data_IF_602241416634
#
_entry.id   IF_602241416634
#
_cell.length_a   1.000
_cell.length_b   1.000
_cell.length_c   1.000
_cell.angle_alpha   90.00
_cell.angle_beta   90.00
_cell.angle_gamma   90.00
#
_symmetry.space_group_name_H-M   'P 1'
#
loop_
_entity.id
_entity.type
_entity.pdbx_description
1 polymer ?
#
# COMPACT_ATOMS: atom_id res chain seq x y z
N UNK A 1 1.77 15.37 -53.08
CA UNK A 1 2.93 15.58 -52.00
C UNK A 1 2.68 14.75 -50.89
N UNK A 2 1.28 14.42 -51.05
CA UNK A 2 0.94 13.84 -49.18
C UNK A 2 1.42 11.97 -49.22
N UNK A 3 1.56 11.29 -50.20
CA UNK A 3 2.22 9.92 -49.80
C UNK A 3 3.76 9.90 -49.15
N UNK A 4 4.58 11.22 -49.63
CA UNK A 4 6.24 11.06 -48.73
C UNK A 4 5.70 11.79 -47.49
N UNK A 5 4.92 12.64 -46.94
CA UNK A 5 4.54 12.95 -45.89
C UNK A 5 3.99 11.73 -44.65
N UNK A 6 2.92 11.32 -45.28
CA UNK A 6 2.41 9.78 -44.85
C UNK A 6 3.63 8.67 -44.48
N UNK A 7 4.38 8.15 -45.52
CA UNK A 7 5.61 7.37 -45.51
C UNK A 7 6.47 8.29 -44.41
N UNK A 8 6.67 9.13 -44.18
CA UNK A 8 7.61 9.42 -43.23
C UNK A 8 7.16 9.82 -41.89
N UNK A 9 5.91 10.00 -41.57
CA UNK A 9 4.88 9.98 -40.29
C UNK A 9 4.88 8.43 -39.95
N UNK A 10 4.96 7.24 -40.92
CA UNK A 10 4.94 5.87 -40.40
C UNK A 10 6.35 5.93 -39.53
N UNK A 11 6.92 5.76 -41.00
CA UNK A 11 8.68 5.26 -40.08
C UNK A 11 8.87 5.87 -38.91
N UNK A 12 8.73 7.57 -38.78
CA UNK A 12 9.38 7.88 -37.52
C UNK A 12 8.30 7.16 -35.95
N UNK A 13 7.05 6.63 -36.66
CA UNK A 13 5.66 6.41 -35.58
C UNK A 13 6.46 4.98 -35.58
N UNK A 14 7.25 3.84 -36.13
CA UNK A 14 7.85 2.59 -35.82
C UNK A 14 8.92 2.72 -34.61
N UNK A 15 9.59 4.24 -35.54
CA UNK A 15 10.99 4.22 -35.01
C UNK A 15 10.37 4.12 -33.02
N UNK A 16 9.50 5.68 -33.19
CA UNK A 16 9.12 5.88 -31.71
C UNK A 16 8.66 4.24 -30.94
N UNK A 17 8.05 3.71 -31.16
CA UNK A 17 7.36 2.28 -31.07
C UNK A 17 8.72 1.42 -30.71
N UNK A 18 9.57 1.44 -31.11
CA UNK A 18 10.33 0.21 -31.14
C UNK A 18 11.22 0.55 -29.65
N UNK A 19 11.41 1.97 -29.69
CA UNK A 19 12.48 2.92 -28.46
C UNK A 19 11.26 2.74 -27.47
N UNK A 20 9.90 2.93 -27.45
CA UNK A 20 8.88 2.50 -26.06
C UNK A 20 9.00 1.28 -25.72
N UNK A 21 8.99 -0.23 -26.53
CA UNK A 21 9.09 -1.24 -26.63
C UNK A 21 10.19 -1.87 -25.75
N UNK A 22 11.22 -1.21 -26.42
CA UNK A 22 12.88 -1.43 -25.42
C UNK A 22 12.83 -0.87 -23.98
N UNK A 23 12.31 0.27 -23.75
CA UNK A 23 12.45 1.06 -22.77
C UNK A 23 11.23 -0.17 -21.67
N UNK A 24 10.18 -0.69 -21.91
CA UNK A 24 9.35 -1.31 -21.79
C UNK A 24 10.35 -2.38 -20.77
N UNK A 25 11.06 -2.92 -21.92
CA UNK A 25 11.22 -4.76 -21.18
C UNK A 25 12.85 -4.52 -20.34
N UNK A 26 13.19 -3.38 -20.44
CA UNK A 26 13.63 -3.50 -19.43
C UNK A 26 13.35 -2.70 -18.05
N UNK A 27 12.45 -2.30 -18.03
CA UNK A 27 11.75 -2.18 -16.06
C UNK A 27 11.45 -3.08 -15.92
N UNK A 28 10.96 -4.25 -16.78
CA UNK A 28 10.04 -5.33 -16.24
C UNK A 28 11.16 -6.70 -15.61
N UNK A 29 12.25 -6.43 -15.64
CA UNK A 29 13.33 -7.59 -15.43
C UNK A 29 14.01 -6.98 -13.55
N UNK A 30 13.57 -6.07 -13.67
CA UNK A 30 14.03 -5.52 -11.91
C UNK A 30 13.28 -6.29 -10.79
N UNK A 31 11.73 -6.62 -11.45
CA UNK A 31 10.58 -6.47 -10.45
C UNK A 31 10.29 -7.87 -9.75
N UNK A 32 11.33 -9.36 -9.45
CA UNK A 32 11.15 -9.88 -8.93
C UNK A 32 12.25 -10.84 -7.98
N UNK A 33 12.65 -10.09 -6.61
CA UNK A 33 13.59 -10.43 -5.70
C UNK A 33 12.69 -11.57 -5.08
N UNK A 34 13.24 -12.64 -5.40
CA UNK A 34 12.28 -13.59 -4.30
C UNK A 34 12.93 -13.69 -3.15
N UNK A 35 12.13 -12.85 -2.31
CA UNK A 35 12.75 -12.25 -0.86
C UNK A 35 11.85 -14.15 -0.44
N UNK A 36 12.43 -14.52 0.10
CA UNK A 36 11.92 -15.70 1.08
C UNK A 36 11.25 -14.88 2.70
N UNK A 37 9.96 -15.20 2.89
CA UNK A 37 8.98 -14.79 3.48
C UNK A 37 8.76 -15.91 4.72
N UNK A 38 9.29 -15.77 5.45
CA UNK A 38 8.32 -16.92 6.53
C UNK A 38 7.35 -17.26 6.39
N UNK A 39 6.73 -18.75 6.60
CA UNK A 39 5.50 -18.64 6.39
C UNK A 39 4.48 -18.05 7.85
N UNK A 40 5.54 -17.94 8.96
CA UNK A 40 4.79 -17.22 10.09
C UNK A 40 4.56 -16.09 10.05
N UNK A 41 5.41 -15.43 9.25
CA UNK A 41 5.47 -14.07 9.52
C UNK A 41 4.49 -13.49 8.90
N UNK A 42 3.65 -14.31 7.76
CA UNK A 42 2.87 -13.88 6.03
C UNK A 42 1.48 -14.26 7.30
N UNK A 43 1.46 -15.29 8.17
CA UNK A 43 0.48 -15.43 9.06
C UNK A 43 -0.14 -14.18 10.29
N UNK A 44 1.66 -13.86 10.95
CA UNK A 44 1.71 -12.63 11.89
C UNK A 44 1.11 -11.70 11.18
N UNK A 45 1.50 -11.38 9.78
CA UNK A 45 1.09 -9.85 9.11
C UNK A 45 -0.58 -9.91 8.65
N UNK A 46 -0.87 -11.13 8.43
CA UNK A 46 -2.01 -10.85 7.85
C UNK A 46 -3.66 -11.13 9.38
N UNK A 47 -3.02 -11.38 10.47
CA UNK A 47 -3.54 -11.10 11.84
C UNK A 47 -3.48 -9.48 11.93
N UNK A 48 -2.46 -9.17 12.38
CA UNK A 48 -1.91 -7.61 12.77
C UNK A 48 -2.79 -6.52 11.31
N UNK A 49 -2.74 -6.91 10.08
CA UNK A 49 -3.31 -6.27 9.21
C UNK A 49 -5.04 -6.44 9.92
N UNK A 50 -5.44 -6.90 9.64
CA UNK A 50 -7.11 -7.48 10.08
C UNK A 50 -7.20 -6.49 11.74
N UNK A 51 -6.07 -6.62 12.39
CA UNK A 51 -6.33 -6.27 13.94
C UNK A 51 -6.28 -4.84 13.62
N UNK A 52 -4.94 -4.49 13.24
CA UNK A 52 -5.03 -3.09 13.00
C UNK A 52 -6.01 -2.31 12.30
N UNK A 53 -7.01 -2.63 11.04
CA UNK A 53 -7.41 -1.70 10.35
C UNK A 53 -8.47 -1.81 11.94
N UNK A 54 -9.40 -2.68 12.13
CA UNK A 54 -9.96 -2.57 13.36
C UNK A 54 -10.07 -1.75 14.41
N UNK A 55 -8.96 -1.34 15.04
CA UNK A 55 -8.54 -0.92 16.17
C UNK A 55 -8.27 0.87 15.40
N UNK A 56 -7.68 0.66 14.24
CA UNK A 56 -7.72 2.10 13.62
C UNK A 56 -8.73 2.83 13.35
N UNK A 57 -9.78 1.94 12.57
CA UNK A 57 -11.22 2.48 12.79
C UNK A 57 -12.52 2.86 13.65
N UNK A 58 -12.05 1.77 14.64
CA UNK A 58 -12.56 2.63 16.19
C UNK A 58 -12.31 3.96 16.58
N UNK A 59 -10.65 3.75 16.93
CA UNK A 59 -9.92 5.42 17.25
C UNK A 59 -10.71 6.47 16.58
N UNK A 60 -10.55 6.37 14.96
CA UNK A 60 -10.82 7.39 13.91
C UNK A 60 -12.50 7.86 14.22
N UNK A 61 -13.46 6.85 14.31
CA UNK A 61 -14.28 7.12 14.66
C UNK A 61 -15.07 8.10 15.90
N UNK A 62 -14.26 7.48 16.82
CA UNK A 62 -13.80 7.78 18.27
C UNK A 62 -13.30 9.63 18.29
N UNK A 63 -12.45 9.61 17.62
CA UNK A 63 -11.76 11.11 17.13
C UNK A 63 -12.64 12.11 16.03
N UNK A 64 -13.54 11.58 15.28
CA UNK A 64 -14.65 12.07 14.34
C UNK A 64 -15.08 13.00 15.56
N UNK A 65 -16.32 11.45 16.24
CA UNK A 65 -17.57 12.10 17.38
C UNK A 65 -16.33 13.26 18.14
N UNK A 66 -15.43 13.52 18.49
CA UNK A 66 -14.84 14.47 19.78
C UNK A 66 -14.38 15.41 19.34
N UNK A 67 -13.67 15.51 17.55
CA UNK A 67 -13.33 16.83 17.08
C UNK A 67 -13.30 17.07 16.00
N UNK A 68 -14.66 16.56 15.17
CA UNK A 68 -14.87 16.46 14.04
C UNK A 68 -13.87 16.39 13.06
N UNK A 69 -13.36 17.28 11.86
CA UNK A 69 -12.05 17.65 11.25
C UNK A 69 -11.35 17.39 11.57
N UNK A 70 -10.90 17.86 12.38
CA UNK A 70 -9.46 18.32 12.98
C UNK A 70 -8.34 16.91 12.92
N UNK A 71 -7.98 16.61 12.01
CA UNK A 71 -6.97 16.07 12.33
C UNK A 71 -5.86 15.54 13.83
N UNK A 72 -5.90 14.55 14.52
CA UNK A 72 -5.63 14.61 16.01
C UNK A 72 -4.94 13.49 16.06
N UNK A 73 -4.66 12.30 15.26
CA UNK A 73 -3.70 11.36 15.59
C UNK A 73 -2.05 11.45 15.80
N UNK A 74 -1.96 11.51 17.42
CA UNK A 74 -0.40 11.83 17.33
C UNK A 74 0.52 11.08 17.88
N UNK A 75 -0.19 9.47 17.96
CA UNK A 75 0.68 8.11 18.37
C UNK A 75 -0.38 6.79 17.66
N UNK A 76 0.25 6.01 17.16
CA UNK A 76 -0.40 4.51 17.00
C UNK A 76 -0.41 3.72 17.98
N UNK A 77 -1.28 3.41 18.66
CA UNK A 77 -0.99 2.21 19.33
C UNK A 77 0.34 0.83 19.44
N UNK A 78 0.66 0.75 20.46
CA UNK A 78 1.72 -0.82 20.11
C UNK A 78 0.54 -1.83 20.25
N UNK A 79 0.44 -2.94 19.72
CA UNK A 79 -0.17 -3.71 19.81
C UNK A 79 0.20 -4.79 20.96
N UNK A 80 -0.74 -5.08 21.02
CA UNK A 80 -0.70 -6.78 22.47
C UNK A 80 -0.12 -7.69 22.03
N UNK A 81 1.28 -7.87 22.16
CA UNK A 81 1.92 -9.27 21.86
C UNK A 81 2.21 -10.31 22.34
N UNK A 82 1.85 -11.41 22.85
CA UNK A 82 1.92 -12.65 23.19
C UNK A 82 3.91 -12.98 23.34
N UNK A 83 3.99 -13.64 24.36
CA UNK A 83 5.43 -14.07 24.69
C UNK A 83 5.41 -15.10 23.75
N UNK A 84 4.67 -16.05 23.78
CA UNK A 84 4.35 -17.12 22.98
C UNK A 84 4.91 -17.17 21.56
N UNK A 85 4.29 -16.01 20.44
CA UNK A 85 4.26 -16.02 19.51
C UNK A 85 6.12 -16.41 18.56
N UNK A 86 6.07 -16.60 17.63
CA UNK A 86 7.64 -16.63 17.05
C UNK A 86 7.86 -15.32 16.66
N UNK A 87 9.57 -15.02 16.59
CA UNK A 87 10.07 -13.53 15.86
C UNK A 87 9.20 -13.34 15.12
N UNK A 88 9.73 -13.97 13.96
CA UNK A 88 8.90 -13.51 12.73
C UNK A 88 7.23 -13.62 12.80
N UNK A 89 6.78 -14.15 13.04
CA UNK A 89 4.73 -13.95 13.33
C UNK A 89 4.82 -12.14 14.36
N UNK A 90 5.42 -12.25 15.34
CA UNK A 90 5.71 -11.01 15.69
C UNK A 90 5.80 -9.77 14.86
N UNK A 91 7.22 -9.91 14.11
CA UNK A 91 7.19 -8.85 13.26
C UNK A 91 6.34 -8.42 12.25
N UNK A 92 6.32 -9.70 11.38
CA UNK A 92 4.84 -9.98 10.93
C UNK A 92 3.53 -8.82 11.41
N UNK A 93 2.99 -9.00 12.53
CA UNK A 93 1.80 -8.50 13.28
C UNK A 93 2.12 -7.22 13.36
N UNK A 94 3.18 -6.79 13.79
CA UNK A 94 3.70 -5.68 14.75
C UNK A 94 3.70 -4.51 13.13
N UNK A 95 4.83 -5.27 12.24
CA UNK A 95 4.52 -4.34 11.04
C UNK A 95 3.32 -4.18 10.30
N UNK A 96 2.40 -4.89 9.92
CA UNK A 96 1.30 -4.91 9.31
C UNK A 96 0.11 -3.98 10.29
N UNK A 97 -0.22 -4.38 11.12
CA UNK A 97 -0.77 -3.71 12.34
C UNK A 97 -0.75 -2.30 12.53
N UNK A 98 0.54 -1.71 12.80
CA UNK A 98 1.12 -0.21 11.85
C UNK A 98 0.50 -0.03 11.18
N UNK A 99 0.74 -0.39 10.05
CA UNK A 99 0.28 -0.05 8.71
C UNK A 99 -1.51 -0.09 8.25
N UNK A 100 -1.87 -1.35 8.68
CA UNK A 100 -3.56 -1.19 8.67
C UNK A 100 -4.40 -0.30 9.99
N UNK A 101 -4.15 0.10 10.89
CA UNK A 101 -4.14 1.09 11.73
C UNK A 101 -4.75 2.59 11.04
N UNK A 102 -3.15 2.73 9.95
CA UNK A 102 -3.25 4.45 9.59
C UNK A 102 -4.60 3.99 8.58
N UNK A 103 -4.72 3.31 7.67
CA UNK A 103 -5.87 2.92 7.11
C UNK A 103 -7.15 2.97 7.54
N UNK A 104 -7.44 2.23 8.54
CA UNK A 104 -8.78 1.56 9.11
C UNK A 104 -8.90 3.03 9.65
N UNK A 105 -7.72 4.13 9.99
CA UNK A 105 -8.33 5.35 11.10
C UNK A 105 -8.40 6.31 9.80
N UNK A 106 -7.75 6.57 8.73
CA UNK A 106 -7.87 7.16 8.04
C UNK A 106 -9.57 7.12 7.15
N UNK A 107 -9.87 6.05 6.75
CA UNK A 107 -11.27 5.61 6.19
C UNK A 107 -12.00 5.76 6.98
N UNK A 108 -12.08 6.06 8.50
CA UNK A 108 -13.60 6.81 9.21
C UNK A 108 -13.03 8.13 8.89
N UNK A 109 -12.30 8.63 9.18
CA UNK A 109 -12.06 10.05 9.23
C UNK A 109 -12.13 10.66 8.10
N UNK A 110 -12.04 10.12 6.74
CA UNK A 110 -12.51 10.79 5.53
C UNK A 110 -14.09 10.57 5.11
N UNK A 111 -15.01 9.88 5.67
CA UNK A 111 -16.26 9.53 6.05
C UNK A 111 -16.34 10.53 6.77
N UNK A 112 -15.83 10.86 8.08
CA UNK A 112 -16.48 12.36 8.84
C UNK A 112 -16.57 13.53 8.13
N UNK A 113 -15.58 13.71 7.03
CA UNK A 113 -15.35 15.18 6.21
C UNK A 113 -16.72 15.15 5.21
N UNK A 114 -16.93 13.89 5.00
CA UNK A 114 -18.33 14.01 3.79
C UNK A 114 -19.59 14.81 4.56
N UNK A 115 -19.98 14.69 5.95
CA UNK A 115 -21.26 15.32 6.61
C UNK A 115 -20.57 16.47 7.01
#
# INVERSE_FOLDING_TARGET
MEKQTFARIIKVLSFLLLIFFIMFLTAASAGAKNVYVPCDYQVGSQAGAQYGYKVGYDAGYKDCLKYGLKGVLTKIPVPDIKDEWTNNYKRGYIESFKKEYIEGYHDVRFACLKE
#
